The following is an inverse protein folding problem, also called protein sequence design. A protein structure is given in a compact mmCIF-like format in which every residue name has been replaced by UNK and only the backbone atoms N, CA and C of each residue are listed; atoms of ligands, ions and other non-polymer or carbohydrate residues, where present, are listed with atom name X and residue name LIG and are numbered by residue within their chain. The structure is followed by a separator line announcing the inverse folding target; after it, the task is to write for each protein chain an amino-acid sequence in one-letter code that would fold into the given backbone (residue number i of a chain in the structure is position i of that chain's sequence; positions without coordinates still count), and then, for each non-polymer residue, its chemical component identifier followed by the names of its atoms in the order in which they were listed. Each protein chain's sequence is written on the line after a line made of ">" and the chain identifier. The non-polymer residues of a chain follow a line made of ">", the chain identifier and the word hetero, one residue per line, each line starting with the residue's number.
data_IF_575003677849
#
_entry.id   IF_575003677849
#
_cell.length_a   1.000
_cell.length_b   1.000
_cell.length_c   1.000
_cell.angle_alpha   90.00
_cell.angle_beta   90.00
_cell.angle_gamma   90.00
#
_symmetry.space_group_name_H-M   'P 1'
#
loop_
_entity.id
_entity.type
_entity.pdbx_description
1 polymer ?
#
# COMPACT_ATOMS: atom_id res chain seq x y z
N UNK A 1 6.46 -7.16 8.71
CA UNK A 1 7.85 -6.46 8.65
C UNK A 1 8.25 -6.75 7.32
N UNK A 2 8.74 -5.51 6.59
CA UNK A 2 9.66 -5.47 5.40
C UNK A 2 11.02 -6.08 5.51
N UNK A 3 12.01 -6.81 5.08
CA UNK A 3 13.49 -7.00 5.07
C UNK A 3 13.78 -5.94 4.85
N UNK A 4 15.31 -5.62 5.38
CA UNK A 4 16.27 -4.99 4.74
C UNK A 4 16.69 -5.01 3.40
N UNK A 5 16.88 -6.74 3.62
CA UNK A 5 17.64 -7.41 2.24
C UNK A 5 16.40 -7.48 1.28
N UNK A 6 15.37 -7.08 0.74
CA UNK A 6 14.17 -6.70 0.01
C UNK A 6 14.80 -6.35 -1.04
N UNK A 7 14.82 -6.77 -2.04
CA UNK A 7 15.67 -6.32 -3.32
C UNK A 7 14.71 -5.87 -4.73
N UNK A 8 13.56 -7.33 -4.55
CA UNK A 8 12.94 -8.00 -5.46
C UNK A 8 11.87 -8.07 -5.29
N UNK A 9 10.81 -8.57 -6.38
CA UNK A 9 9.21 -8.78 -5.77
C UNK A 9 9.23 -9.91 -5.07
N UNK A 10 10.30 -10.89 -5.01
CA UNK A 10 10.45 -12.29 -4.24
C UNK A 10 9.39 -12.38 -3.42
N UNK A 11 9.75 -11.54 -1.88
CA UNK A 11 9.38 -11.85 -0.82
C UNK A 11 7.76 -11.65 -0.70
N UNK A 12 7.33 -10.50 -1.91
CA UNK A 12 5.94 -10.23 -1.83
C UNK A 12 4.66 -11.41 -2.96
N UNK A 13 5.82 -11.83 -3.94
CA UNK A 13 5.02 -12.55 -4.82
C UNK A 13 5.64 -13.56 -5.38
N UNK A 14 7.05 -14.29 -4.61
CA UNK A 14 7.10 -15.33 -5.17
C UNK A 14 7.89 -15.47 -6.55
N UNK A 15 8.50 -16.55 -7.04
CA UNK A 15 8.97 -16.77 -8.47
C UNK A 15 8.44 -18.15 -8.64
N UNK A 16 8.66 -18.18 -10.48
CA UNK A 16 9.14 -19.71 -11.13
C UNK A 16 9.93 -20.28 -10.85
N UNK A 17 9.65 -21.24 -10.73
CA UNK A 17 11.13 -22.31 -10.14
C UNK A 17 11.95 -23.15 -11.79
N UNK A 18 13.29 -22.13 -11.58
CA UNK A 18 13.87 -22.44 -12.69
C UNK A 18 14.22 -23.61 -13.57
N UNK A 19 14.17 -24.58 -12.08
CA UNK A 19 14.75 -25.57 -12.19
C UNK A 19 13.42 -27.05 -12.81
N UNK A 20 12.22 -26.34 -12.22
CA UNK A 20 11.36 -27.55 -12.75
C UNK A 20 10.07 -26.08 -13.04
N UNK A 21 9.99 -26.17 -14.11
CA UNK A 21 8.92 -24.68 -14.86
C UNK A 21 7.58 -24.78 -15.12
N UNK A 22 7.09 -26.59 -13.88
CA UNK A 22 5.90 -26.89 -14.05
C UNK A 22 5.42 -25.83 -12.55
N UNK A 23 6.47 -25.60 -11.49
CA UNK A 23 6.60 -25.02 -10.06
C UNK A 23 6.55 -23.52 -9.55
N UNK A 24 5.62 -22.87 -9.66
CA UNK A 24 5.68 -21.68 -8.45
C UNK A 24 5.66 -21.80 -7.03
N UNK A 25 7.09 -20.96 -6.83
CA UNK A 25 7.54 -20.85 -5.12
C UNK A 25 7.11 -19.86 -4.85
N UNK A 26 6.21 -20.35 -3.78
CA UNK A 26 5.45 -18.71 -3.24
C UNK A 26 5.78 -18.31 -2.18
N UNK A 27 5.64 -16.98 -1.75
CA UNK A 27 6.85 -16.98 -0.78
C UNK A 27 6.36 -16.93 0.40
N UNK A 28 7.36 -16.85 1.86
CA UNK A 28 7.00 -17.74 3.21
C UNK A 28 5.91 -16.72 3.72
N UNK A 29 5.74 -15.68 3.50
CA UNK A 29 4.39 -14.89 3.70
C UNK A 29 3.28 -14.58 2.56
N UNK A 30 2.51 -15.09 3.19
CA UNK A 30 1.08 -15.36 2.36
C UNK A 30 0.91 -13.83 1.55
N UNK A 31 1.36 -13.32 1.55
CA UNK A 31 1.00 -11.92 0.26
C UNK A 31 1.10 -12.38 -0.94
N UNK A 32 1.08 -12.93 -1.53
CA UNK A 32 0.22 -13.83 -2.65
C UNK A 32 -1.29 -14.10 -2.84
N UNK A 33 -1.05 -15.46 -1.41
CA UNK A 33 -2.49 -15.57 -1.00
C UNK A 33 -3.34 -14.78 -0.52
N UNK A 34 -3.31 -13.53 -0.32
CA UNK A 34 -3.87 -12.51 0.34
C UNK A 34 -4.75 -12.10 -1.00
N UNK A 35 -3.46 -11.58 -1.91
CA UNK A 35 -4.14 -10.87 -3.23
C UNK A 35 -5.25 -12.23 -3.79
N UNK A 36 -4.78 -13.14 -4.26
CA UNK A 36 -5.59 -14.32 -4.63
C UNK A 36 -6.87 -14.22 -3.96
N UNK A 37 -7.04 -14.31 -2.57
CA UNK A 37 -8.14 -14.25 -1.79
C UNK A 37 -9.41 -13.13 -1.79
N UNK A 38 -8.37 -11.86 -1.91
CA UNK A 38 -9.17 -10.59 -2.25
C UNK A 38 -10.17 -10.75 -3.79
N UNK A 39 -8.75 -11.10 -4.76
CA UNK A 39 -10.13 -11.00 -6.06
C UNK A 39 -10.82 -12.38 -6.09
N UNK A 40 -11.00 -13.45 -4.71
CA UNK A 40 -11.62 -13.85 -5.10
C UNK A 40 -13.30 -13.65 -4.02
N UNK A 41 -13.35 -13.08 -3.47
CA UNK A 41 -13.97 -12.32 -2.25
C UNK A 41 -13.88 -10.33 -2.63
N UNK A 42 -14.48 -9.99 -3.41
CA UNK A 42 -14.72 -8.66 -4.08
C UNK A 42 -15.68 -7.91 -3.06
N UNK A 43 -16.39 -8.39 -2.30
CA UNK A 43 -17.06 -8.07 -1.19
C UNK A 43 -16.79 -7.66 -0.14
N UNK A 44 -15.75 -8.60 0.14
CA UNK A 44 -14.99 -8.13 1.60
C UNK A 44 -13.58 -7.29 1.13
N UNK A 45 -13.13 -6.32 2.33
CA UNK A 45 -12.01 -5.60 2.62
C UNK A 45 -10.87 -5.99 2.96
N UNK A 46 -9.55 -6.55 2.22
CA UNK A 46 -8.47 -7.37 2.19
C UNK A 46 -7.09 -6.03 2.54
N UNK A 47 -6.38 -6.16 3.71
CA UNK A 47 -5.37 -5.31 4.05
C UNK A 47 -4.17 -5.69 3.91
N UNK A 48 -2.74 -5.59 3.24
CA UNK A 48 -1.49 -5.48 3.08
C UNK A 48 -0.90 -5.10 3.90
N UNK A 49 -0.37 -4.94 4.93
CA UNK A 49 0.05 -4.50 6.03
C UNK A 49 1.79 -4.32 5.64
N UNK A 50 2.48 -3.38 4.96
CA UNK A 50 3.94 -3.41 5.17
C UNK A 50 4.32 -2.65 6.01
N UNK A 51 4.83 -3.68 6.90
CA UNK A 51 5.09 -2.77 8.32
C UNK A 51 7.35 -2.12 7.74
N UNK A 52 7.21 -1.03 8.36
CA UNK A 52 8.47 -0.28 8.41
C UNK A 52 9.09 -0.12 7.01
N UNK A 53 8.19 0.23 5.84
CA UNK A 53 8.12 -0.50 4.25
C UNK A 53 9.25 0.52 3.80
N UNK A 54 10.01 1.58 4.36
CA UNK A 54 10.95 1.92 3.91
C UNK A 54 12.44 1.66 4.55
N UNK A 55 12.39 0.33 5.60
CA UNK A 55 13.86 -0.19 5.84
C UNK A 55 14.35 -1.02 4.65
N UNK A 56 13.74 -1.11 3.35
CA UNK A 56 13.89 -1.23 2.10
C UNK A 56 14.04 -0.09 0.84
N UNK A 57 14.67 -0.54 -0.35
CA UNK A 57 14.42 0.57 -1.12
C UNK A 57 12.82 -0.14 -1.62
N UNK A 58 11.73 0.88 -1.86
CA UNK A 58 10.27 0.28 -2.14
C UNK A 58 10.54 0.39 -3.55
N UNK A 59 10.66 1.12 -4.67
CA UNK A 59 10.88 1.18 -5.79
C UNK A 59 11.57 -0.23 -6.46
N UNK A 60 12.12 -0.70 -5.50
CA UNK A 60 12.84 -2.99 -5.91
C UNK A 60 11.78 -3.47 -5.74
N UNK A 61 11.64 -3.88 -4.37
CA UNK A 61 10.86 -4.78 -4.54
C UNK A 61 8.96 -4.79 -4.57
N UNK A 62 8.59 -3.66 -4.67
CA UNK A 62 7.23 -3.19 -4.33
C UNK A 62 6.80 -2.55 -6.32
N UNK A 63 7.73 -2.65 -7.08
CA UNK A 63 7.98 -2.10 -8.53
C UNK A 63 6.69 -2.14 -9.65
N UNK A 64 6.17 -3.55 -9.38
CA UNK A 64 5.38 -4.47 -10.11
C UNK A 64 3.85 -3.81 -9.43
N UNK A 65 3.41 -3.45 -7.89
CA UNK A 65 2.44 -2.71 -7.51
C UNK A 65 2.67 -1.34 -7.86
N UNK A 66 3.40 -0.47 -8.22
CA UNK A 66 3.31 1.17 -8.21
C UNK A 66 3.47 0.86 -9.91
N UNK A 67 3.82 -0.18 -10.73
CA UNK A 67 3.41 0.21 -12.00
C UNK A 67 2.20 0.23 -12.22
N UNK A 68 1.46 -1.17 -11.12
CA UNK A 68 0.04 -1.27 -11.91
C UNK A 68 -1.29 -0.78 -11.14
N UNK A 69 -0.41 0.09 -9.80
CA UNK A 69 -1.72 1.13 -9.47
C UNK A 69 -2.00 2.30 -10.46
N UNK A 70 -0.80 2.51 -11.65
CA UNK A 70 -1.11 3.48 -12.44
C UNK A 70 -1.51 3.18 -13.56
N UNK A 71 -0.97 1.78 -14.10
CA UNK A 71 -1.57 1.25 -15.65
C UNK A 71 -2.92 0.39 -15.32
N UNK A 72 -3.39 0.07 -14.38
CA UNK A 72 -4.53 -0.76 -13.99
C UNK A 72 -4.34 -2.10 -14.57
N UNK A 73 -3.42 -2.48 -15.33
CA UNK A 73 -2.32 -3.91 -15.58
C UNK A 73 -2.45 -5.02 -14.90
N UNK A 74 -2.37 -6.56 -15.32
CA UNK A 74 -2.42 -7.49 -14.59
C UNK A 74 -0.63 -7.36 -14.11
N UNK A 75 -0.08 -7.98 -13.08
CA UNK A 75 1.19 -8.33 -12.76
C UNK A 75 1.22 -9.87 -13.60
N UNK A 76 2.25 -9.97 -13.90
CA UNK A 76 2.75 -11.05 -14.92
C UNK A 76 3.62 -11.86 -13.88
N UNK A 77 3.34 -13.05 -13.24
CA UNK A 77 4.22 -13.99 -12.37
C UNK A 77 4.62 -14.78 -12.90
N UNK A 78 4.63 -15.36 -14.41
CA UNK A 78 4.99 -16.60 -14.74
C UNK A 78 4.62 -16.43 -16.62
N UNK A 79 5.47 -17.17 -17.14
CA UNK A 79 5.00 -17.15 -19.06
C UNK A 79 4.32 -18.12 -19.47
N UNK A 80 3.36 -19.15 -18.81
CA UNK A 80 3.08 -20.39 -18.53
C UNK A 80 1.39 -20.20 -18.66
N UNK A 81 0.29 -20.32 -19.95
CA UNK A 81 -1.04 -19.92 -19.77
C UNK A 81 -1.61 -21.14 -18.74
N UNK A 82 -1.35 -21.97 -18.14
CA UNK A 82 -1.32 -22.60 -17.05
C UNK A 82 -1.05 -22.69 -15.23
N UNK A 83 -2.35 -22.81 -14.70
CA UNK A 83 -1.77 -22.48 -13.07
C UNK A 83 -0.82 -22.88 -12.72
N UNK A 84 0.04 -22.71 -12.09
CA UNK A 84 1.36 -23.20 -11.42
C UNK A 84 1.45 -23.61 -9.99
N UNK A 85 0.95 -24.46 -9.25
CA UNK A 85 0.51 -24.48 -7.61
C UNK A 85 -0.45 -24.06 -7.01
N UNK A 86 -1.60 -23.74 -8.13
CA UNK A 86 -2.74 -22.54 -7.62
C UNK A 86 -2.29 -20.82 -7.93
N UNK A 87 -1.20 -20.99 -8.53
CA UNK A 87 -0.68 -19.47 -9.13
C UNK A 87 -0.97 -19.11 -10.38
N UNK A 88 -2.04 -18.30 -10.81
CA UNK A 88 -2.31 -18.35 -12.44
C UNK A 88 -0.98 -17.37 -12.84
N UNK A 89 -0.60 -17.05 -14.21
CA UNK A 89 0.11 -16.63 -14.83
C UNK A 89 -0.05 -15.18 -14.59
N UNK A 90 -0.78 -14.12 -14.61
CA UNK A 90 -1.43 -13.13 -14.15
C UNK A 90 -1.97 -13.05 -12.90
N UNK A 91 -1.88 -12.06 -11.95
CA UNK A 91 -2.96 -11.50 -11.15
C UNK A 91 -2.91 -10.20 -11.17
N UNK A 92 -4.43 -9.52 -11.01
CA UNK A 92 -4.76 -8.01 -11.05
C UNK A 92 -4.11 -7.96 -9.35
N UNK A 93 -4.44 -6.82 -8.92
CA UNK A 93 -4.56 -6.30 -7.70
C UNK A 93 -6.02 -5.39 -7.57
N UNK A 94 -6.92 -5.86 -6.79
CA UNK A 94 -8.09 -5.61 -7.01
C UNK A 94 -8.57 -4.74 -5.98
N UNK A 95 -9.67 -3.66 -6.13
CA UNK A 95 -10.22 -2.45 -5.22
C UNK A 95 -10.60 -2.59 -4.27
N UNK A 96 -10.77 -4.19 -3.55
CA UNK A 96 -10.98 -4.73 -2.41
C UNK A 96 -9.68 -4.53 -1.71
N UNK A 97 -8.35 -4.13 -2.05
CA UNK A 97 -7.04 -4.46 -1.42
C UNK A 97 -6.61 -3.20 -1.17
N UNK A 98 -6.63 -3.01 0.15
CA UNK A 98 -6.00 -1.79 0.66
C UNK A 98 -4.42 -1.80 1.21
N UNK A 99 -3.89 -0.94 0.92
CA UNK A 99 -1.99 -1.44 0.89
C UNK A 99 -1.31 -0.50 2.02
N UNK A 100 -1.21 -0.55 2.96
CA UNK A 100 -0.95 0.27 4.10
C UNK A 100 0.93 0.13 4.56
N UNK A 101 1.31 1.01 4.23
CA UNK A 101 2.81 1.40 4.61
C UNK A 101 3.27 2.08 6.40
N UNK A 102 3.59 1.39 7.43
CA UNK A 102 4.26 2.37 8.36
C UNK A 102 5.49 2.78 7.78
N UNK A 103 5.98 4.31 8.02
CA UNK A 103 7.14 4.67 7.98
C UNK A 103 8.28 5.16 8.99
N UNK A 104 9.16 5.07 9.43
CA UNK A 104 9.63 5.91 10.33
C UNK A 104 11.17 6.41 9.83
N UNK A 105 10.68 7.96 9.72
CA UNK A 105 12.11 8.83 9.16
C UNK A 105 13.05 9.03 10.15
N UNK A 106 13.98 8.30 10.15
CA UNK A 106 15.12 8.76 11.13
C UNK A 106 16.41 8.68 9.91
N UNK A 107 17.56 8.64 10.55
CA UNK A 107 18.78 8.92 9.40
C UNK A 107 19.03 7.40 8.96
N UNK A 108 18.62 6.35 9.19
CA UNK A 108 18.90 4.68 8.66
C UNK A 108 17.96 4.34 7.86
N UNK A 109 17.13 5.05 7.14
CA UNK A 109 15.98 4.46 7.09
C UNK A 109 16.30 5.15 5.15
N UNK A 110 15.59 4.72 3.69
CA UNK A 110 15.00 4.91 2.84
C UNK A 110 14.67 6.03 2.73
N UNK A 111 14.86 7.06 2.16
CA UNK A 111 13.80 7.94 1.63
C UNK A 111 12.77 7.28 0.00
N UNK A 112 11.71 7.49 0.24
CA UNK A 112 10.80 7.29 -0.56
C UNK A 112 10.85 8.03 -1.81
N UNK A 113 10.95 7.54 -3.09
CA UNK A 113 11.22 8.29 -4.55
C UNK A 113 9.84 9.23 -4.68
N UNK A 114 9.80 9.89 -5.54
CA UNK A 114 8.82 10.38 -5.90
C UNK A 114 7.53 9.63 -6.69
N UNK A 115 8.27 8.36 -6.95
CA UNK A 115 7.15 7.65 -7.44
C UNK A 115 6.25 6.56 -6.57
N UNK A 116 6.81 6.85 -5.63
CA UNK A 116 5.56 6.31 -4.25
C UNK A 116 4.99 7.00 -3.51
N UNK A 117 5.21 8.32 -3.51
CA UNK A 117 4.59 9.39 -2.85
C UNK A 117 3.47 9.98 -3.70
N UNK A 118 3.86 10.01 -5.48
CA UNK A 118 2.75 10.30 -6.00
C UNK A 118 1.37 9.64 -6.00
N UNK A 119 1.42 7.91 -5.27
CA UNK A 119 0.36 7.10 -5.35
C UNK A 119 0.37 6.86 -3.81
N UNK A 120 0.79 7.72 -3.20
CA UNK A 120 0.47 7.73 -1.72
C UNK A 120 -0.30 8.62 -1.05
N UNK A 121 -1.32 7.81 -0.17
CA UNK A 121 -1.62 9.13 0.81
C UNK A 121 -1.17 9.13 1.82
N UNK A 122 -0.87 10.11 2.33
CA UNK A 122 0.51 10.41 3.83
C UNK A 122 -0.63 11.12 5.10
N UNK A 123 -0.51 10.08 5.95
CA UNK A 123 -0.96 10.49 7.07
C UNK A 123 0.41 10.21 7.95
N UNK A 124 0.28 11.83 8.88
CA UNK A 124 1.67 11.74 9.69
C UNK A 124 0.67 11.89 11.25
N UNK A 125 1.40 10.92 11.75
CA UNK A 125 0.92 10.92 13.34
C UNK A 125 2.58 12.10 14.13
N UNK A 126 1.85 13.08 14.75
CA UNK A 126 2.56 14.30 15.38
C UNK A 126 1.97 13.96 17.08
N UNK A 127 2.83 13.83 18.12
CA UNK A 127 2.52 13.76 18.90
C UNK A 127 2.57 15.21 19.75
N UNK A 128 1.55 15.87 20.10
CA UNK A 128 1.64 17.51 20.62
C UNK A 128 2.43 17.27 21.84
N UNK A 129 2.42 18.60 22.70
CA UNK A 129 2.82 18.50 23.91
C UNK A 129 2.16 18.33 24.70
N UNK A 130 0.50 18.89 24.21
CA UNK A 130 -0.65 18.10 25.66
C UNK A 130 -0.29 17.10 25.52
N UNK A 131 -0.41 16.02 24.61
CA UNK A 131 -0.90 14.49 24.47
C UNK A 131 0.76 14.08 25.10
N UNK A 132 1.45 14.74 25.04
CA UNK A 132 2.90 14.23 26.04
C UNK A 132 2.86 14.23 27.81
N UNK A 133 2.54 15.62 27.72
CA UNK A 133 2.02 15.93 29.28
C UNK A 133 1.16 14.73 29.41
N UNK A 134 -0.41 14.66 28.98
CA UNK A 134 -1.07 13.64 29.35
C UNK A 134 -0.52 12.25 30.17
N UNK A 135 0.58 11.82 28.63
CA UNK A 135 1.03 10.92 28.81
C UNK A 135 1.99 10.63 30.07
N UNK A 136 2.92 11.78 30.15
CA UNK A 136 3.95 11.45 31.16
C UNK A 136 2.84 11.31 32.74
N UNK A 137 1.56 12.07 33.05
CA UNK A 137 0.91 11.98 33.87
C UNK A 137 0.07 10.90 34.26
N UNK A 138 -0.17 10.21 33.53
CA UNK A 138 -0.80 8.79 33.66
C UNK A 138 -0.47 7.73 32.38
N UNK A 139 0.33 7.19 32.75
CA UNK A 139 1.01 6.21 31.90
C UNK A 139 0.23 4.94 31.46
N UNK A 140 -0.66 4.71 30.57
CA UNK A 140 -1.63 3.48 30.55
C UNK A 140 -0.89 2.66 29.63
N UNK A 141 -1.09 1.25 29.95
CA UNK A 141 -1.00 0.24 29.05
C UNK A 141 -1.95 0.28 27.78
N UNK A 142 -1.36 -0.18 26.65
CA UNK A 142 -2.42 0.40 25.29
C UNK A 142 -3.23 -1.10 25.83
N UNK A 143 -4.76 -1.19 25.82
CA UNK A 143 -5.24 -2.56 25.70
C UNK A 143 -5.86 -2.66 24.43
N UNK A 144 -5.18 -3.03 23.59
CA UNK A 144 -5.70 -3.45 22.12
C UNK A 144 -7.05 -4.43 21.53
N UNK A 145 -7.00 -5.60 23.00
CA UNK A 145 -8.48 -6.24 22.97
C UNK A 145 -9.78 -5.31 22.76
N UNK A 146 -9.87 -3.73 23.67
CA UNK A 146 -11.14 -2.82 23.17
C UNK A 146 -11.29 -2.21 22.01
N UNK A 147 -10.57 -2.62 20.99
CA UNK A 147 -10.60 -2.53 19.36
C UNK A 147 -11.25 -3.66 18.73
N UNK A 148 -11.08 -4.70 19.20
CA UNK A 148 -11.85 -6.03 18.83
C UNK A 148 -13.33 -6.23 18.67
N UNK A 149 -14.02 -6.64 17.65
CA UNK A 149 -14.86 -6.23 17.15
C UNK A 149 -15.20 -5.36 16.78
N UNK A 150 -14.64 -3.86 16.83
CA UNK A 150 -15.45 -2.60 16.75
C UNK A 150 -15.82 -2.30 15.10
N UNK A 151 -15.21 -3.23 14.25
CA UNK A 151 -15.33 -3.18 12.75
C UNK A 151 -16.36 -4.03 12.10
N UNK A 152 -16.80 -4.88 13.19
CA UNK A 152 -17.81 -5.54 12.89
C UNK A 152 -19.15 -4.89 12.11
N UNK A 153 -19.46 -5.71 10.82
CA UNK A 153 -20.61 -5.35 10.11
C UNK A 153 -19.94 -3.86 9.19
N UNK A 154 -18.90 -3.28 9.42
CA UNK A 154 -18.63 -1.87 8.78
C UNK A 154 -18.28 -2.61 6.86
N UNK A 155 -17.79 -3.63 6.96
CA UNK A 155 -16.76 -3.82 5.52
C UNK A 155 -17.46 -3.36 4.50
N UNK A 156 -18.84 -3.63 4.22
CA UNK A 156 -19.97 -3.53 3.56
C UNK A 156 -20.00 -1.60 2.86
N UNK A 157 -20.23 -0.93 3.95
CA UNK A 157 -19.67 0.99 3.73
C UNK A 157 -18.57 1.27 3.83
N UNK A 158 -17.62 0.48 4.30
CA UNK A 158 -16.24 1.13 4.40
C UNK A 158 -15.41 0.37 2.29
N UNK A 159 -16.29 -0.18 1.87
CA UNK A 159 -15.52 -0.78 0.53
C UNK A 159 -17.11 0.41 -0.72
N UNK A 160 -18.12 0.41 0.09
CA UNK A 160 -18.73 1.88 -0.73
C UNK A 160 -18.52 2.99 -0.75
N UNK A 161 -17.70 3.30 0.10
CA UNK A 161 -17.10 4.62 0.58
C UNK A 161 -15.69 4.81 0.08
N UNK A 162 -14.85 3.51 -0.12
CA UNK A 162 -13.48 3.81 -0.88
C UNK A 162 -13.57 3.35 -1.98
N UNK A 163 -14.98 3.07 -2.91
CA UNK A 163 -15.02 2.90 -4.25
C UNK A 163 -15.64 4.19 -4.95
N UNK A 164 -15.80 5.03 -3.88
CA UNK A 164 -17.34 6.22 -4.56
C UNK A 164 -16.60 6.61 -5.45
N UNK A 165 -16.45 7.29 -6.64
CA UNK A 165 -16.26 8.38 -7.56
C UNK A 165 -16.70 9.60 -7.01
N UNK A 166 -15.76 10.17 -6.81
CA UNK A 166 -15.74 11.57 -6.69
C UNK A 166 -15.91 12.54 -7.87
N UNK A 167 -17.37 12.65 -8.74
CA UNK A 167 -17.37 14.07 -9.29
C UNK A 167 -16.74 15.23 -8.90
N UNK A 168 -15.46 15.62 -9.73
CA UNK A 168 -14.73 16.77 -9.74
C UNK A 168 -15.95 17.96 -10.03
N UNK A 169 -16.38 18.53 -9.43
CA UNK A 169 -17.32 20.14 -9.15
C UNK A 169 -16.22 20.93 -9.92
N UNK A 170 -16.23 21.80 -10.87
CA UNK A 170 -16.00 22.45 -11.43
C UNK A 170 -15.64 23.77 -10.52
N UNK A 171 -14.83 24.15 -9.84
CA UNK A 171 -14.60 25.29 -9.12
C UNK A 171 -13.30 25.86 -10.01
N UNK A 172 -14.26 26.92 -10.83
CA UNK A 172 -13.34 27.95 -11.29
C UNK A 172 -12.12 28.95 -10.56
N UNK A 173 -12.56 29.36 -9.65
CA UNK A 173 -11.75 30.29 -8.38
C UNK A 173 -10.95 28.98 -8.18
N UNK A 174 -11.22 28.11 -7.42
CA UNK A 174 -10.29 26.99 -7.25
C UNK A 174 -9.02 27.09 -8.28
N UNK A 175 -9.06 26.79 -9.49
CA UNK A 175 -8.44 26.15 -10.26
C UNK A 175 -7.67 27.55 -10.80
N UNK A 176 -8.01 28.74 -10.60
CA UNK A 176 -7.40 30.07 -11.12
C UNK A 176 -6.55 30.09 -10.22
N UNK A 177 -6.94 30.08 -8.65
CA UNK A 177 -6.10 29.89 -7.45
C UNK A 177 -4.53 28.99 -7.71
N UNK A 178 -5.22 27.82 -7.79
CA UNK A 178 -3.69 26.94 -8.16
C UNK A 178 -2.57 27.09 -9.27
N UNK A 179 -3.26 27.76 -10.15
CA UNK A 179 -2.48 28.27 -11.36
C UNK A 179 -1.90 29.43 -10.62
N UNK A 180 -2.50 30.37 -10.35
CA UNK A 180 -1.59 31.48 -10.08
C UNK A 180 -0.58 30.88 -8.73
N UNK A 181 -0.79 29.88 -7.89
CA UNK A 181 0.00 29.63 -6.73
C UNK A 181 1.30 28.36 -7.28
N UNK A 182 1.00 27.86 -8.79
CA UNK A 182 1.48 27.62 -9.32
C UNK A 182 3.19 28.06 -10.41
N UNK A 183 2.23 29.80 -10.79
CA UNK A 183 2.75 30.33 -11.17
C UNK A 183 4.01 30.86 -10.34
N UNK A 184 3.80 31.07 -9.02
CA UNK A 184 4.61 32.01 -7.81
C UNK A 184 5.46 30.44 -7.65
N UNK A 185 5.47 29.74 -7.40
CA UNK A 185 6.15 28.80 -6.99
C UNK A 185 7.72 28.45 -8.00
N UNK A 186 7.26 28.51 -9.56
CA UNK A 186 7.74 28.57 -10.14
C UNK A 186 9.21 29.97 -10.78
N UNK A 187 8.39 31.33 -10.17
CA UNK A 187 9.05 32.50 -9.88
C UNK A 187 10.64 31.97 -8.89
N UNK A 188 10.03 31.36 -7.50
CA UNK A 188 11.37 31.25 -6.40
C UNK A 188 11.90 30.09 -7.01
N UNK A 189 11.75 29.16 -8.08
CA UNK A 189 12.56 28.29 -8.68
C UNK A 189 12.70 26.71 -7.84
N UNK A 190 11.26 26.59 -7.48
CA UNK A 190 10.75 25.67 -6.72
C UNK A 190 9.99 24.62 -7.56
#
# INVERSE_FOLDING_TARGET
>A
PVGADWTNREPLLGYPNALKPEEYVKPDRPVLDLILQANQQPTLPYFLILDEMNLSHVERYFADFLSVMESKDDISLHAEDKVQNGVPSKINVPSNLFIIGTVNIDETTNMFSPKVLDRANTIEFRVTQEEMKNFLKSIKKIELKVLEGKGASMAENFLEMAQKEFVLVENTSLNDTLVQFFGELKKTGA
#
